data_IF_875725268144
#
_entry.id   IF_875725268144
#
_cell.length_a   1.000
_cell.length_b   1.000
_cell.length_c   1.000
_cell.angle_alpha   90.00
_cell.angle_beta   90.00
_cell.angle_gamma   90.00
#
_symmetry.space_group_name_H-M   'P 1'
#
loop_
_entity.id
_entity.type
_entity.pdbx_description
1 polymer ?
#
# COMPACT_ATOMS: atom_id res chain seq x y z
N UNK A 1 -4.70 -25.56 -9.22
CA UNK A 1 -5.22 -24.45 -10.02
C UNK A 1 -5.15 -24.39 -11.28
N UNK A 2 -6.12 -24.17 -11.93
CA UNK A 2 -5.47 -23.97 -13.37
C UNK A 2 -4.44 -22.83 -13.80
N UNK A 3 -4.04 -22.75 -14.58
CA UNK A 3 -2.96 -22.14 -15.33
C UNK A 3 -3.01 -20.86 -16.06
N UNK A 4 -2.55 -19.57 -15.95
CA UNK A 4 -3.33 -19.08 -17.12
C UNK A 4 -2.47 -17.70 -17.36
N UNK A 5 -2.26 -17.50 -18.17
CA UNK A 5 -0.87 -16.31 -18.95
C UNK A 5 -2.18 -14.97 -19.27
N UNK A 6 -1.14 -13.99 -18.94
CA UNK A 6 -0.96 -12.60 -19.54
C UNK A 6 -2.14 -12.50 -20.88
N UNK A 7 -2.52 -13.51 -21.61
CA UNK A 7 -3.60 -13.93 -22.74
C UNK A 7 -5.19 -13.55 -22.35
N UNK A 8 -5.09 -14.55 -21.27
CA UNK A 8 -6.72 -15.17 -21.27
C UNK A 8 -7.38 -13.86 -20.87
N UNK A 9 -8.54 -13.94 -21.37
CA UNK A 9 -9.21 -12.95 -21.15
C UNK A 9 -10.27 -13.02 -19.64
N UNK A 10 -10.18 -11.95 -18.98
CA UNK A 10 -11.06 -12.06 -17.71
C UNK A 10 -12.21 -12.59 -17.97
N UNK A 11 -13.05 -13.07 -19.17
CA UNK A 11 -14.07 -13.84 -19.08
C UNK A 11 -13.99 -14.93 -18.99
N UNK A 12 -12.66 -15.55 -19.64
CA UNK A 12 -12.39 -17.36 -19.49
C UNK A 12 -11.66 -17.70 -18.02
N UNK A 13 -11.13 -16.70 -17.57
CA UNK A 13 -10.38 -16.26 -16.27
C UNK A 13 -11.86 -16.94 -15.47
N UNK A 14 -13.30 -15.74 -15.30
CA UNK A 14 -14.27 -15.59 -14.32
C UNK A 14 -15.09 -16.58 -14.82
N UNK A 15 -15.63 -17.47 -15.78
CA UNK A 15 -15.66 -18.85 -15.88
C UNK A 15 -15.31 -19.57 -15.01
N UNK A 16 -13.76 -20.00 -14.99
CA UNK A 16 -13.14 -21.13 -14.53
C UNK A 16 -13.35 -20.51 -13.16
N UNK A 17 -12.98 -19.35 -12.20
CA UNK A 17 -13.47 -18.97 -11.09
C UNK A 17 -14.72 -18.97 -10.42
N UNK A 18 -15.75 -19.00 -11.45
CA UNK A 18 -17.07 -19.61 -10.89
C UNK A 18 -17.29 -20.75 -11.24
N UNK A 19 -16.82 -21.67 -11.78
CA UNK A 19 -16.94 -23.17 -11.40
C UNK A 19 -16.15 -23.77 -10.39
N UNK A 20 -15.36 -23.07 -9.75
CA UNK A 20 -14.57 -23.65 -8.84
C UNK A 20 -15.41 -23.71 -7.17
N UNK A 21 -16.02 -22.28 -7.56
CA UNK A 21 -16.70 -21.53 -6.17
C UNK A 21 -17.62 -22.26 -5.37
N UNK A 22 -17.47 -22.76 -4.28
CA UNK A 22 -18.12 -23.72 -3.17
C UNK A 22 -19.54 -22.19 -2.57
N UNK A 23 -20.70 -22.62 -3.22
CA UNK A 23 -21.57 -22.01 -2.76
C UNK A 23 -22.06 -22.52 -1.49
N UNK A 24 -22.17 -24.05 -0.76
CA UNK A 24 -21.93 -24.80 -0.01
C UNK A 24 -22.32 -23.32 1.16
N UNK A 25 -21.40 -23.08 1.22
CA UNK A 25 -20.83 -22.18 2.83
C UNK A 25 -21.12 -20.97 2.52
N UNK A 26 -21.63 -20.38 1.70
CA UNK A 26 -21.93 -18.65 1.59
C UNK A 26 -22.70 -18.19 2.64
N UNK A 27 -23.98 -18.75 2.90
CA UNK A 27 -24.57 -18.20 4.13
C UNK A 27 -23.96 -18.65 6.26
N UNK A 28 -23.07 -19.40 5.86
CA UNK A 28 -22.08 -19.08 6.79
C UNK A 28 -21.07 -17.94 6.71
N UNK A 29 -20.52 -18.21 6.21
CA UNK A 29 -19.63 -16.77 5.68
C UNK A 29 -20.37 -15.60 5.82
N UNK A 30 -21.37 -15.25 5.26
CA UNK A 30 -22.39 -13.90 4.97
C UNK A 30 -22.99 -14.43 6.85
N UNK A 31 -22.59 -14.88 7.46
CA UNK A 31 -23.36 -14.97 9.02
C UNK A 31 -22.43 -14.16 9.51
N UNK A 32 -21.05 -15.22 9.29
CA UNK A 32 -20.20 -14.73 10.14
C UNK A 32 -19.42 -13.43 9.98
N UNK A 33 -19.26 -12.88 8.71
CA UNK A 33 -18.81 -11.73 8.37
C UNK A 33 -19.89 -10.57 8.71
N UNK A 34 -21.26 -10.68 8.85
CA UNK A 34 -21.94 -10.01 9.37
C UNK A 34 -21.92 -9.59 10.48
N UNK A 35 -22.01 -10.57 11.63
CA UNK A 35 -21.25 -10.29 12.71
C UNK A 35 -20.48 -9.33 13.21
N UNK A 36 -19.31 -9.89 12.35
CA UNK A 36 -17.99 -9.20 12.38
C UNK A 36 -18.27 -7.88 12.16
N UNK A 37 -18.49 -6.98 11.21
CA UNK A 37 -18.81 -6.41 10.96
C UNK A 37 -20.22 -5.35 11.55
N UNK A 38 -20.76 -6.06 12.44
CA UNK A 38 -21.95 -5.61 13.35
C UNK A 38 -20.80 -4.82 14.42
N UNK A 39 -19.88 -5.95 14.98
CA UNK A 39 -19.34 -5.69 16.33
C UNK A 39 -18.42 -4.61 15.90
N UNK A 40 -17.58 -4.45 14.44
CA UNK A 40 -17.06 -3.50 14.32
C UNK A 40 -17.63 -2.24 14.95
N UNK A 41 -19.07 -2.22 14.14
CA UNK A 41 -19.75 -1.01 13.73
C UNK A 41 -20.00 -0.21 15.00
N UNK A 42 -20.61 -1.39 16.13
CA UNK A 42 -20.56 -1.16 17.65
C UNK A 42 -20.09 -0.45 18.42
N UNK A 43 -18.66 -0.73 18.15
CA UNK A 43 -17.65 -0.20 18.87
C UNK A 43 -16.82 0.89 18.66
N UNK A 44 -18.43 1.87 18.88
CA UNK A 44 -17.60 3.59 18.75
C UNK A 44 -16.78 4.41 19.54
N UNK A 45 -16.38 3.36 20.42
CA UNK A 45 -15.32 4.03 21.45
C UNK A 45 -13.99 4.24 20.39
N UNK A 46 -13.59 5.66 20.23
CA UNK A 46 -12.16 5.88 19.59
C UNK A 46 -12.53 6.53 18.30
N UNK A 47 -13.80 6.94 18.29
CA UNK A 47 -13.86 7.83 16.53
C UNK A 47 -13.26 8.65 16.59
N UNK A 48 -12.40 8.91 15.72
CA UNK A 48 -11.20 10.23 15.79
C UNK A 48 -11.75 10.99 14.60
N UNK A 49 -10.94 12.15 14.57
CA UNK A 49 -11.77 13.27 13.52
C UNK A 49 -11.58 12.34 12.63
N UNK A 50 -10.83 12.00 12.15
CA UNK A 50 -10.68 10.99 10.64
C UNK A 50 -12.04 10.02 10.63
N UNK A 51 -11.98 9.31 11.61
CA UNK A 51 -13.08 8.18 11.27
C UNK A 51 -14.34 9.09 10.48
N UNK A 52 -14.79 10.28 11.64
CA UNK A 52 -15.71 11.24 11.20
C UNK A 52 -15.73 11.90 9.94
N UNK A 53 -14.54 12.31 9.07
CA UNK A 53 -14.41 12.58 8.00
C UNK A 53 -14.67 11.10 6.84
N UNK A 54 -13.92 10.36 7.04
CA UNK A 54 -13.98 9.05 6.44
C UNK A 54 -15.18 8.93 6.73
N UNK A 55 -16.24 8.88 7.56
CA UNK A 55 -17.90 8.42 7.21
C UNK A 55 -18.66 9.27 6.62
N UNK A 56 -18.19 10.18 6.20
CA UNK A 56 -18.72 11.65 5.77
C UNK A 56 -18.31 11.40 3.61
N UNK A 57 -17.22 10.84 3.63
CA UNK A 57 -16.89 11.69 2.36
C UNK A 57 -16.37 9.87 1.98
N UNK A 58 -16.53 9.15 2.41
CA UNK A 58 -16.76 7.44 1.94
C UNK A 58 -15.02 7.19 1.51
N UNK A 59 -13.93 6.24 1.69
CA UNK A 59 -13.31 5.94 0.75
C UNK A 59 -13.33 5.35 -0.58
N UNK A 60 -15.27 4.89 -1.21
CA UNK A 60 -15.26 4.13 -1.90
C UNK A 60 -16.28 5.35 -2.89
N UNK A 61 -16.08 6.43 -2.47
CA UNK A 61 -16.58 7.44 -3.82
C UNK A 61 -16.00 8.34 -4.36
N UNK A 62 -16.05 8.77 -5.32
CA UNK A 62 -15.00 9.46 -6.23
C UNK A 62 -14.08 10.71 -5.52
N UNK A 63 -15.01 11.09 -4.77
CA UNK A 63 -14.45 12.16 -4.01
C UNK A 63 -13.62 11.73 -2.94
N UNK A 64 -13.70 10.34 -2.05
CA UNK A 64 -13.00 9.81 -1.20
C UNK A 64 -11.61 9.38 -2.04
N UNK A 65 -11.31 8.91 -2.82
CA UNK A 65 -10.20 8.44 -3.68
C UNK A 65 -9.64 9.98 -4.43
N UNK A 66 -10.48 10.49 -4.88
CA UNK A 66 -9.93 11.75 -5.26
C UNK A 66 -8.92 12.78 -3.90
N UNK A 67 -9.09 13.13 -2.80
CA UNK A 67 -9.12 13.36 -1.30
C UNK A 67 -7.71 12.41 -1.08
N UNK A 68 -7.53 11.20 -1.37
CA UNK A 68 -6.47 9.86 -1.06
C UNK A 68 -5.44 10.91 -2.15
N UNK A 69 -5.49 10.40 -3.16
CA UNK A 69 -4.54 10.75 -4.77
C UNK A 69 -3.98 12.23 -3.88
N UNK A 70 -4.85 13.06 -3.54
CA UNK A 70 -3.89 14.88 -2.92
C UNK A 70 -3.36 14.06 -1.74
N UNK A 71 -3.73 13.20 -0.94
CA UNK A 71 -2.61 13.16 0.03
C UNK A 71 -1.69 12.42 0.12
N UNK A 72 -1.97 11.22 -1.23
CA UNK A 72 -0.44 10.76 -1.98
C UNK A 72 0.34 11.80 -2.38
N UNK A 73 0.02 12.47 -3.45
CA UNK A 73 0.19 13.24 -3.68
C UNK A 73 1.54 14.44 -3.14
N UNK A 74 0.35 14.65 -1.81
CA UNK A 74 1.83 15.73 -0.87
C UNK A 74 2.98 15.22 -0.20
N UNK A 75 2.42 13.89 -0.03
CA UNK A 75 3.45 13.24 1.21
C UNK A 75 4.26 12.87 -0.15
N UNK A 76 4.19 12.79 -1.41
CA UNK A 76 5.52 12.02 -2.25
C UNK A 76 6.59 13.34 -2.64
N UNK A 77 5.88 14.70 -2.39
CA UNK A 77 6.71 15.78 -2.39
C UNK A 77 7.42 16.04 -1.54
N UNK A 78 8.79 15.87 -1.69
CA UNK A 78 9.89 15.79 -0.86
C UNK A 78 10.18 17.17 -0.25
N UNK A 79 10.62 18.54 -0.82
CA UNK A 79 10.34 19.37 -0.04
C UNK A 79 8.86 20.32 -0.13
N UNK A 80 9.05 21.13 0.61
CA UNK A 80 7.66 21.90 1.77
C UNK A 80 7.80 23.20 0.15
N UNK A 81 8.84 24.28 -0.61
CA UNK A 81 8.80 24.53 -1.45
C UNK A 81 7.81 24.04 -2.69
N UNK A 82 7.89 23.38 -2.99
CA UNK A 82 7.29 22.35 -4.09
C UNK A 82 5.88 22.14 -3.61
N UNK A 83 5.81 21.93 -2.25
CA UNK A 83 4.12 21.16 -1.44
C UNK A 83 3.78 22.54 -1.48
N UNK A 84 4.29 23.72 -1.66
CA UNK A 84 3.46 25.04 -0.83
C UNK A 84 3.34 25.97 -2.74
N UNK A 85 4.02 25.40 -3.85
CA UNK A 85 3.69 25.69 -5.06
C UNK A 85 2.46 25.11 -5.39
N UNK A 86 2.43 23.56 -5.13
CA UNK A 86 1.37 22.86 -5.62
C UNK A 86 -0.28 23.44 -4.77
N UNK A 87 0.07 23.73 -3.68
CA UNK A 87 -1.17 24.07 -2.66
C UNK A 87 -1.49 25.34 -3.36
N UNK A 88 -0.80 26.57 -3.31
CA UNK A 88 -0.83 27.89 -3.75
C UNK A 88 -1.45 27.69 -5.02
N UNK A 89 -1.18 27.20 -5.96
CA UNK A 89 -1.55 26.92 -8.14
C UNK A 89 -2.94 25.77 -7.51
N UNK A 90 -3.39 25.34 -6.69
CA UNK A 90 -4.72 25.10 -6.50
C UNK A 90 -5.50 25.54 -5.38
N UNK A 91 -4.93 26.82 -4.72
CA UNK A 91 -6.03 27.74 -4.16
C UNK A 91 -6.07 29.14 -5.18
N UNK A 92 -4.94 29.78 -5.52
CA UNK A 92 -5.07 30.62 -6.10
C UNK A 92 -5.96 31.11 -7.83
N UNK A 93 -5.83 29.89 -8.45
CA UNK A 93 -6.48 30.20 -9.81
C UNK A 93 -7.87 30.14 -9.87
N UNK A 94 -8.04 31.60 -9.41
CA UNK A 94 -10.19 32.00 -9.11
C UNK A 94 -10.74 31.98 -10.22
N UNK A 95 -10.59 31.58 -11.40
CA UNK A 95 -11.39 30.79 -12.43
C UNK A 95 -12.19 29.47 -12.20
N UNK A 96 -12.93 29.70 -10.94
CA UNK A 96 -13.09 28.11 -10.55
C UNK A 96 -14.81 28.12 -10.47
N UNK A 97 -15.15 29.74 -10.96
CA UNK A 97 -16.95 29.45 -11.36
C UNK A 97 -16.83 28.86 -12.46
N UNK A 98 -16.20 28.75 -14.04
CA UNK A 98 -16.55 28.46 -14.69
C UNK A 98 -16.13 26.75 -14.85
N UNK A 99 -15.38 26.23 -14.29
CA UNK A 99 -14.69 24.55 -14.57
C UNK A 99 -14.67 23.90 -13.22
N UNK A 100 -16.20 23.54 -12.55
CA UNK A 100 -16.14 22.85 -11.11
C UNK A 100 -15.88 21.50 -11.21
N UNK A 101 -14.72 21.02 -11.60
CA UNK A 101 -14.04 19.72 -11.67
C UNK A 101 -14.23 18.86 -10.17
N UNK A 102 -14.83 17.56 -10.30
CA UNK A 102 -14.69 17.31 -8.57
C UNK A 102 -13.62 17.29 -7.92
N UNK A 103 -12.57 16.92 -8.49
CA UNK A 103 -11.51 17.34 -7.31
C UNK A 103 -10.99 18.68 -7.05
N UNK A 104 -11.72 19.30 -7.58
CA UNK A 104 -12.04 21.37 -6.73
C UNK A 104 -12.02 21.35 -5.42
N UNK A 105 -13.65 20.37 -5.86
CA UNK A 105 -14.62 20.99 -4.09
C UNK A 105 -13.85 19.76 -3.43
N UNK A 106 -12.93 19.12 -3.52
CA UNK A 106 -12.96 18.26 -2.57
C UNK A 106 -11.27 18.73 -2.04
N UNK A 107 -10.63 19.37 -3.07
CA UNK A 107 -9.50 20.27 -2.12
C UNK A 107 -9.95 21.62 -1.11
N UNK A 108 -11.37 22.00 -1.13
CA UNK A 108 -11.88 23.08 -0.42
C UNK A 108 -12.36 22.31 0.81
N UNK A 109 -12.90 21.24 0.63
CA UNK A 109 -13.40 20.25 1.83
C UNK A 109 -12.15 19.99 2.39
N UNK A 110 -11.18 19.51 2.08
CA UNK A 110 -9.70 19.08 2.81
C UNK A 110 -9.25 20.25 3.74
N UNK A 111 -9.75 21.68 2.70
CA UNK A 111 -9.18 22.88 3.30
C UNK A 111 -9.84 23.08 4.81
N UNK A 112 -11.18 22.46 4.48
CA UNK A 112 -12.13 22.97 5.41
C UNK A 112 -12.22 22.22 6.66
N UNK A 113 -11.88 21.35 6.57
CA UNK A 113 -11.50 20.06 7.71
C UNK A 113 -10.32 20.14 8.25
N UNK A 114 -9.08 20.74 7.55
CA UNK A 114 -7.81 21.16 7.91
C UNK A 114 -7.91 22.40 9.01
N UNK A 115 -8.69 23.82 8.63
CA UNK A 115 -9.51 24.44 9.44
C UNK A 115 -9.87 24.23 10.88
N UNK A 116 -10.79 23.42 10.66
CA UNK A 116 -11.72 22.53 11.93
C UNK A 116 -10.53 22.01 12.71
N UNK A 117 -9.85 21.11 12.37
CA UNK A 117 -9.25 20.34 12.77
C UNK A 117 -7.85 21.03 13.81
N UNK A 118 -7.68 21.83 12.86
CA UNK A 118 -6.44 22.97 13.25
C UNK A 118 -7.18 23.84 14.35
N UNK A 119 -8.32 23.96 14.85
CA UNK A 119 -8.98 24.91 16.06
C UNK A 119 -9.20 26.18 15.10
N UNK A 120 -8.95 26.87 13.96
CA UNK A 120 -9.33 28.04 13.68
C UNK A 120 -10.82 28.11 13.35
N UNK A 121 -11.45 26.83 13.11
CA UNK A 121 -13.30 26.75 12.88
C UNK A 121 -13.71 26.28 14.05
N UNK A 122 -14.48 26.74 14.71
CA UNK A 122 -14.98 26.05 16.28
C UNK A 122 -16.51 25.48 15.68
N UNK A 123 -16.86 25.79 14.66
CA UNK A 123 -18.13 25.50 14.26
C UNK A 123 -18.40 25.82 12.97
N UNK A 124 -18.39 24.56 11.48
CA UNK A 124 -18.63 24.98 10.37
C UNK A 124 -20.31 25.71 10.32
N UNK A 125 -20.20 26.85 9.92
CA UNK A 125 -21.27 27.21 9.51
C UNK A 125 -22.23 26.75 8.10
N UNK A 126 -23.31 26.83 8.36
CA UNK A 126 -24.23 26.29 7.29
C UNK A 126 -23.64 26.79 6.01
N UNK A 127 -23.51 28.10 5.63
CA UNK A 127 -22.55 28.55 4.01
C UNK A 127 -21.72 27.56 3.17
N UNK A 128 -20.95 27.02 4.75
CA UNK A 128 -19.71 26.20 4.42
C UNK A 128 -20.53 24.98 3.34
N UNK A 129 -21.26 24.31 3.48
CA UNK A 129 -21.89 23.26 3.23
C UNK A 129 -22.90 24.07 1.60
N UNK A 130 -23.73 25.16 2.01
CA UNK A 130 -24.55 25.51 0.65
C UNK A 130 -23.50 26.00 -0.38
N UNK A 131 -22.25 26.56 -0.13
CA UNK A 131 -21.43 27.34 -1.32
C UNK A 131 -19.93 27.30 -0.63
N UNK A 132 -19.43 25.98 -0.47
CA UNK A 132 -17.65 25.52 0.33
C UNK A 132 -16.50 26.87 0.09
N UNK A 133 -16.76 27.21 -1.76
CA UNK A 133 -15.96 28.19 -2.89
C UNK A 133 -15.67 29.32 -2.01
N UNK A 134 -17.03 29.88 -2.18
CA UNK A 134 -17.16 31.37 -1.73
C UNK A 134 -16.79 31.80 0.22
N UNK A 135 -16.82 30.44 0.44
CA UNK A 135 -16.88 30.62 2.30
C UNK A 135 -15.04 30.56 2.17
N UNK A 136 -14.49 29.61 1.63
CA UNK A 136 -12.69 29.77 1.75
C UNK A 136 -12.41 30.80 1.42
N UNK A 137 -12.52 31.58 -0.20
CA UNK A 137 -12.14 32.71 -0.44
C UNK A 137 -12.71 34.14 0.50
N UNK A 138 -13.61 33.88 1.09
CA UNK A 138 -14.10 35.22 2.17
C UNK A 138 -13.34 34.78 3.36
N UNK A 139 -12.84 33.09 3.67
CA UNK A 139 -11.95 32.62 4.90
C UNK A 139 -10.40 33.30 4.64
N UNK A 140 -9.86 33.06 3.12
CA UNK A 140 -8.49 33.53 2.95
C UNK A 140 -8.42 35.08 2.63
N UNK A 141 -9.46 35.47 2.38
CA UNK A 141 -9.23 36.99 2.32
C UNK A 141 -9.06 37.34 4.45
N UNK A 142 -9.28 36.77 5.33
CA UNK A 142 -9.88 36.90 6.55
C UNK A 142 -8.36 36.23 7.15
N UNK A 143 -8.34 35.50 7.21
CA UNK A 143 -6.89 34.77 7.86
C UNK A 143 -5.61 34.79 7.05
N UNK A 144 -5.41 35.21 5.26
CA UNK A 144 -4.08 35.06 4.66
C UNK A 144 -4.08 33.68 4.39
N UNK A 145 -3.83 33.89 3.39
CA UNK A 145 -3.16 32.32 2.03
C UNK A 145 -2.19 31.41 3.22
N UNK A 146 -1.33 32.13 3.81
CA UNK A 146 -0.29 31.52 4.76
C UNK A 146 -1.32 30.60 6.03
N UNK A 147 -1.82 30.81 6.43
CA UNK A 147 -3.07 30.18 7.43
C UNK A 147 -4.05 29.21 6.82
N UNK A 148 -4.50 28.98 5.59
CA UNK A 148 -5.05 28.32 4.63
C UNK A 148 -4.40 26.85 4.11
N UNK A 149 -3.10 27.60 3.79
CA UNK A 149 -1.78 26.19 3.51
C UNK A 149 -1.61 25.56 4.67
N UNK A 150 -1.23 26.13 5.93
CA UNK A 150 -0.98 25.67 7.06
C UNK A 150 -2.08 24.64 7.48
N UNK A 151 -3.39 24.92 7.31
CA UNK A 151 -4.42 24.09 7.66
C UNK A 151 -4.80 22.60 6.72
N UNK A 152 -4.17 23.51 5.41
CA UNK A 152 -4.24 21.95 4.69
C UNK A 152 -3.31 21.02 4.93
N UNK A 153 -2.16 21.55 4.99
CA UNK A 153 -0.95 20.91 5.30
C UNK A 153 -1.22 19.90 6.62
N UNK A 154 -1.60 20.14 7.57
CA UNK A 154 -2.31 19.88 8.85
C UNK A 154 -3.31 18.38 8.39
N UNK A 155 -4.25 19.21 7.45
CA UNK A 155 -5.14 17.78 7.15
C UNK A 155 -4.49 16.94 6.84
N UNK A 156 -3.49 16.39 5.73
CA UNK A 156 -3.02 16.21 4.97
C UNK A 156 -1.34 15.30 5.93
N UNK A 157 -1.16 15.72 7.11
CA UNK A 157 -0.33 15.05 8.01
C UNK A 157 -1.42 14.11 9.06
N UNK A 158 -2.26 15.14 9.22
CA UNK A 158 -3.57 13.82 9.96
C UNK A 158 -3.88 13.10 9.07
N UNK A 159 -4.53 13.05 7.99
CA UNK A 159 -4.91 12.17 7.04
C UNK A 159 -3.42 11.13 6.42
N UNK A 160 -2.28 11.21 6.56
CA UNK A 160 -0.99 10.49 6.24
C UNK A 160 -1.06 9.54 7.73
N UNK A 161 -1.23 9.87 8.85
CA UNK A 161 -0.80 9.14 10.17
C UNK A 161 -1.52 7.61 9.73
N UNK A 162 -3.11 7.68 9.74
CA UNK A 162 -3.63 6.77 9.14
C UNK A 162 -3.05 5.69 8.35
N UNK A 163 -2.16 6.04 7.07
CA UNK A 163 -1.16 5.13 6.21
C UNK A 163 0.16 4.74 6.43
N UNK A 164 0.61 6.00 7.17
CA UNK A 164 2.17 5.93 7.75
C UNK A 164 2.31 6.16 8.99
N UNK A 165 2.81 4.90 9.91
CA UNK A 165 3.53 4.92 11.54
C UNK A 165 4.00 5.85 11.74
N UNK A 166 4.98 6.25 10.94
CA UNK A 166 6.03 7.23 11.12
C UNK A 166 6.92 7.61 10.14
N UNK A 167 7.37 8.58 10.45
CA UNK A 167 8.35 9.39 9.18
C UNK A 167 9.87 8.49 9.89
N UNK A 168 10.26 8.03 10.84
CA UNK A 168 11.27 7.03 11.47
C UNK A 168 11.09 6.41 12.79
N UNK A 169 11.37 5.00 12.69
CA UNK A 169 11.78 4.45 13.86
C UNK A 169 11.30 5.05 15.88
N UNK A 170 12.11 5.92 15.43
CA UNK A 170 11.71 6.75 16.80
C UNK A 170 10.69 7.20 16.94
N UNK A 171 9.93 7.54 16.12
CA UNK A 171 8.87 7.99 16.24
C UNK A 171 7.30 7.48 15.98
N UNK A 172 7.49 5.92 15.18
CA UNK A 172 6.50 4.88 15.10
C UNK A 172 6.82 4.54 17.19
N UNK A 173 8.03 3.94 17.78
CA UNK A 173 8.22 3.38 18.74
C UNK A 173 7.69 4.63 19.69
N UNK A 174 7.62 5.74 19.66
CA UNK A 174 6.95 6.73 20.70
C UNK A 174 5.48 6.41 20.17
N UNK A 175 5.13 6.43 19.54
CA UNK A 175 3.54 6.63 18.69
C UNK A 175 2.59 5.44 19.15
N UNK A 176 3.36 4.04 18.52
CA UNK A 176 2.21 3.24 18.42
C UNK A 176 2.22 2.16 19.58
N UNK A 177 1.42 1.47 19.55
CA UNK A 177 0.87 0.24 20.77
C UNK A 177 1.78 -1.12 20.34
N UNK A 178 2.77 -0.88 19.77
CA UNK A 178 3.51 -2.03 19.42
C UNK A 178 3.35 -3.28 20.35
N UNK A 179 3.11 -3.21 21.96
CA UNK A 179 3.55 -4.46 22.58
C UNK A 179 1.93 -4.89 22.50
N UNK A 180 0.88 -4.48 21.44
CA UNK A 180 -0.69 -5.49 21.62
C UNK A 180 -0.70 -5.62 20.31
N UNK A 181 0.26 -5.37 19.25
CA UNK A 181 0.07 -6.28 18.22
C UNK A 181 1.32 -6.85 17.11
N UNK A 182 1.31 -7.44 16.32
CA UNK A 182 2.01 -7.77 15.77
C UNK A 182 2.36 -7.15 14.24
N UNK A 183 3.99 -6.43 14.15
CA UNK A 183 3.77 -5.50 12.26
C UNK A 183 4.44 -6.30 11.93
N UNK A 184 4.17 -6.06 10.54
CA UNK A 184 5.35 -5.96 9.42
C UNK A 184 5.88 -4.88 8.72
N UNK A 185 6.68 -4.41 9.48
CA UNK A 185 7.35 -2.97 8.89
C UNK A 185 7.80 -2.82 7.73
N UNK A 186 7.12 -1.98 6.72
CA UNK A 186 7.69 -1.62 5.69
C UNK A 186 8.35 -0.25 5.33
N UNK A 187 9.19 -0.40 5.36
CA UNK A 187 10.56 0.67 4.58
C UNK A 187 10.13 1.11 3.65
N UNK A 188 9.08 2.44 3.42
CA UNK A 188 8.80 3.32 2.07
C UNK A 188 10.16 3.57 1.24
N UNK A 189 10.07 2.83 0.17
CA UNK A 189 11.53 3.09 -0.62
C UNK A 189 11.24 1.85 -1.99
N UNK A 190 10.99 2.29 -2.98
CA UNK A 190 10.98 0.96 -4.37
C UNK A 190 11.62 1.71 -5.81
N UNK A 191 11.57 1.13 -6.66
CA UNK A 191 12.30 1.47 -8.04
C UNK A 191 13.55 2.03 -7.75
N UNK A 192 14.40 1.69 -7.02
CA UNK A 192 15.70 2.42 -6.91
C UNK A 192 16.36 3.06 -8.66
N UNK A 193 16.48 4.18 -8.66
CA UNK A 193 17.21 4.62 -10.33
C UNK A 193 18.76 4.96 -10.04
N UNK A 194 19.15 4.66 -9.20
CA UNK A 194 20.39 4.63 -9.06
C UNK A 194 21.25 3.68 -7.99
N UNK A 195 22.83 3.45 -8.23
CA UNK A 195 23.17 2.17 -7.15
C UNK A 195 23.38 3.13 -5.63
N UNK A 196 23.68 4.50 -5.75
CA UNK A 196 23.67 5.30 -4.39
C UNK A 196 22.12 5.34 -4.02
N UNK A 197 21.50 5.17 -4.35
CA UNK A 197 19.77 5.37 -4.00
C UNK A 197 19.14 3.63 -3.82
N UNK A 198 19.62 2.57 -3.81
CA UNK A 198 19.89 1.19 -3.79
C UNK A 198 20.84 1.21 -2.67
N UNK A 199 21.84 1.53 -2.56
CA UNK A 199 22.63 1.37 -1.24
C UNK A 199 21.90 1.84 0.20
N UNK A 200 21.04 3.24 -0.35
CA UNK A 200 20.54 3.87 0.56
C UNK A 200 19.38 3.16 1.16
N UNK A 201 18.62 2.25 0.46
CA UNK A 201 17.65 1.46 0.66
C UNK A 201 17.78 0.18 1.59
N UNK A 202 18.77 -0.38 0.99
CA UNK A 202 19.44 -1.39 1.83
C UNK A 202 20.20 -1.24 3.11
N UNK A 203 20.77 -0.07 3.21
CA UNK A 203 20.80 0.26 4.51
C UNK A 203 19.95 0.73 5.50
N UNK A 204 18.86 1.43 4.67
CA UNK A 204 17.39 1.56 5.59
C UNK A 204 16.93 -0.07 5.80
N UNK A 205 16.95 -1.09 5.14
CA UNK A 205 16.30 -2.55 5.53
C UNK A 205 17.51 -3.12 6.81
N UNK A 206 18.85 -2.14 6.46
CA UNK A 206 19.40 -3.13 7.43
C UNK A 206 19.31 -2.37 9.00
N UNK A 207 18.94 -1.15 9.04
CA UNK A 207 18.96 -0.55 10.63
C UNK A 207 17.89 -1.24 11.11
N UNK A 208 15.93 -1.36 9.72
CA UNK A 208 15.16 -1.93 10.20
C UNK A 208 14.78 -3.90 10.97
N UNK A 209 15.77 -3.77 10.61
CA UNK A 209 15.96 -5.46 10.75
C UNK A 209 16.58 -5.80 12.44
N UNK A 210 17.87 -4.29 12.69
CA UNK A 210 18.21 -4.59 13.96
C UNK A 210 17.50 -3.69 14.96
N UNK A 211 16.73 -2.72 14.26
CA UNK A 211 15.71 -2.19 15.17
C UNK A 211 14.18 -3.17 15.60
N UNK A 212 14.37 -4.20 14.65
CA UNK A 212 12.88 -4.74 15.26
C UNK A 212 13.37 -5.94 15.71
N UNK A 213 14.32 -6.25 15.77
CA UNK A 213 15.24 -7.25 16.68
C UNK A 213 15.44 -6.74 17.94
N UNK A 214 15.84 -5.91 18.39
CA UNK A 214 15.77 -5.00 19.46
C UNK A 214 14.39 -5.16 20.06
N UNK A 215 13.31 -4.50 19.08
CA UNK A 215 12.07 -4.04 19.72
C UNK A 215 11.13 -5.67 20.17
N UNK A 216 11.95 -6.78 19.30
CA UNK A 216 11.11 -8.35 19.48
C UNK A 216 12.09 -8.75 21.12
N UNK A 217 12.95 -8.61 21.08
CA UNK A 217 13.82 -9.22 22.09
C UNK A 217 13.23 -8.21 23.75
N UNK A 218 12.81 -7.23 23.17
CA UNK A 218 12.27 -5.91 24.96
C UNK A 218 10.77 -6.52 24.69
N UNK A 219 9.90 -6.71 23.78
CA UNK A 219 8.25 -6.73 23.91
C UNK A 219 7.45 -8.23 24.06
N UNK A 220 8.81 -8.93 23.56
CA UNK A 220 8.01 -10.77 23.50
C UNK A 220 7.60 -11.33 22.31
N UNK A 221 7.56 -10.36 21.39
CA UNK A 221 6.45 -10.18 20.03
C UNK A 221 7.32 -10.38 18.95
N UNK A 222 7.02 -11.06 17.97
CA UNK A 222 7.77 -11.05 16.53
C UNK A 222 7.16 -10.08 15.66
N UNK A 223 7.98 -9.05 15.21
CA UNK A 223 7.60 -8.30 14.50
C UNK A 223 8.38 -8.86 13.37
N UNK A 224 7.93 -8.67 12.21
CA UNK A 224 8.51 -8.68 10.86
C UNK A 224 9.24 -7.42 10.22
N UNK A 225 10.02 -7.28 8.99
CA UNK A 225 10.38 -6.58 8.01
C UNK A 225 9.59 -7.04 6.68
N UNK A 226 9.43 -6.17 5.62
CA UNK A 226 8.51 -6.25 4.56
C UNK A 226 9.84 -5.21 3.07
N UNK A 227 10.48 -6.38 2.27
CA UNK A 227 11.38 -5.98 1.71
C UNK A 227 10.85 -5.78 -0.32
N UNK A 228 11.35 -4.81 -0.75
CA UNK A 228 11.17 -4.74 -2.29
C UNK A 228 12.25 -4.67 -3.10
N UNK A 229 12.21 -5.94 -3.88
CA UNK A 229 13.32 -5.96 -5.00
C UNK A 229 13.95 -5.30 -5.55
N UNK A 230 12.78 -4.06 -6.05
CA UNK A 230 13.41 -3.23 -7.00
C UNK A 230 14.26 -1.98 -6.18
N UNK A 231 13.85 -1.91 -4.70
CA UNK A 231 14.62 -0.92 -3.97
C UNK A 231 16.06 -1.61 -3.69
N UNK A 232 16.56 -2.47 -4.27
CA UNK A 232 18.10 -2.90 -3.97
C UNK A 232 18.96 -3.08 -5.02
N UNK A 233 18.12 -2.89 -6.41
CA UNK A 233 19.07 -2.34 -7.34
C UNK A 233 18.24 -1.73 -8.36
N UNK A 234 19.00 -0.56 -9.32
CA UNK A 234 18.13 0.62 -10.03
C UNK A 234 17.99 -0.05 -11.60
N UNK A 235 18.41 -1.73 -11.94
CA UNK A 235 18.13 -2.21 -12.91
C UNK A 235 17.47 -3.53 -12.58
N UNK A 236 16.43 -3.18 -11.90
CA UNK A 236 15.70 -4.59 -11.55
C UNK A 236 14.44 -5.05 -13.04
N UNK A 237 14.70 -5.82 -14.05
CA UNK A 237 14.92 -5.64 -15.07
C UNK A 237 14.89 -6.95 -15.75
N UNK A 238 13.70 -7.46 -16.57
CA UNK A 238 14.07 -8.56 -17.23
C UNK A 238 15.38 -8.97 -18.39
N UNK A 239 15.02 -7.74 -18.92
CA UNK A 239 16.71 -7.32 -20.15
C UNK A 239 17.69 -7.55 -19.57
N UNK A 240 17.79 -7.88 -18.33
CA UNK A 240 19.64 -7.89 -17.78
C UNK A 240 19.79 -9.02 -16.69
N UNK A 241 18.36 -9.79 -17.15
CA UNK A 241 18.68 -10.84 -16.19
C UNK A 241 19.52 -11.55 -15.27
N UNK A 242 20.55 -11.99 -16.13
CA UNK A 242 21.39 -12.92 -15.59
C UNK A 242 22.06 -11.77 -14.35
N UNK A 243 22.76 -10.35 -14.95
CA UNK A 243 23.64 -9.78 -14.20
C UNK A 243 22.74 -9.06 -12.85
N UNK A 244 21.30 -8.50 -13.02
CA UNK A 244 20.77 -8.09 -12.22
C UNK A 244 20.50 -9.27 -11.25
N UNK A 245 20.24 -10.29 -12.09
CA UNK A 245 19.60 -11.44 -10.71
C UNK A 245 20.87 -11.74 -9.68
N UNK A 246 22.01 -11.84 -10.20
CA UNK A 246 23.16 -11.78 -9.53
C UNK A 246 23.55 -10.77 -8.30
N UNK A 247 23.16 -9.45 -8.82
CA UNK A 247 23.69 -8.56 -8.36
C UNK A 247 22.51 -8.34 -6.52
N UNK A 248 21.63 -8.60 -7.14
CA UNK A 248 20.06 -8.50 -6.30
C UNK A 248 20.34 -9.81 -5.05
N UNK A 249 20.51 -10.95 -5.95
CA UNK A 249 20.96 -11.76 -5.34
C UNK A 249 21.51 -12.04 -3.78
N UNK A 250 22.68 -11.66 -4.08
CA UNK A 250 23.64 -11.21 -3.35
C UNK A 250 23.06 -9.99 -2.08
N UNK A 251 22.81 -8.94 -2.10
CA UNK A 251 21.79 -8.26 -1.15
C UNK A 251 20.76 -8.75 -0.37
N UNK A 252 19.49 -9.49 -0.81
CA UNK A 252 18.91 -10.06 -0.47
C UNK A 252 19.43 -11.01 0.51
N UNK A 253 20.37 -12.29 -0.25
CA UNK A 253 21.20 -12.88 0.95
C UNK A 253 21.37 -12.63 2.48
N UNK A 254 22.34 -11.23 1.70
CA UNK A 254 22.73 -11.06 3.21
C UNK A 254 21.57 -10.03 4.00
N UNK A 255 20.79 -9.48 3.83
CA UNK A 255 19.21 -9.26 4.22
C UNK A 255 18.58 -10.11 5.47
N UNK A 256 18.72 -11.02 4.83
CA UNK A 256 17.92 -12.70 5.07
C UNK A 256 18.99 -13.64 5.81
N UNK A 257 20.14 -13.07 6.12
CA UNK A 257 21.07 -13.92 6.56
C UNK A 257 21.17 -13.05 7.95
N UNK A 258 21.07 -11.56 8.11
CA UNK A 258 21.07 -10.56 8.84
C UNK A 258 19.67 -10.92 10.12
N UNK A 259 18.44 -10.93 9.32
CA UNK A 259 17.02 -11.25 9.64
C UNK A 259 17.54 -12.49 10.89
N UNK A 260 18.00 -13.73 10.00
CA UNK A 260 17.90 -15.00 10.79
C UNK A 260 18.69 -15.12 11.33
N UNK A 261 19.57 -14.22 11.46
CA UNK A 261 20.88 -13.90 13.04
C UNK A 261 20.03 -13.50 14.01
N UNK A 262 18.78 -11.96 13.61
CA UNK A 262 18.57 -12.05 14.70
C UNK A 262 16.56 -12.50 15.17
N UNK A 263 16.56 -13.14 14.60
CA UNK A 263 15.19 -13.98 14.17
C UNK A 263 13.98 -13.04 14.06
N UNK A 264 13.85 -12.16 13.35
CA UNK A 264 13.29 -11.27 13.09
C UNK A 264 12.62 -11.85 11.12
N UNK A 265 11.22 -12.19 11.32
CA UNK A 265 10.76 -12.66 10.35
C UNK A 265 10.73 -11.50 8.47
N UNK A 266 10.96 -11.73 7.85
CA UNK A 266 11.02 -11.08 6.41
C UNK A 266 9.95 -11.64 5.26
N UNK A 267 9.43 -10.72 4.98
CA UNK A 267 8.31 -10.80 4.04
C UNK A 267 8.80 -9.95 2.83
N UNK A 268 9.19 -10.66 1.22
CA UNK A 268 9.42 -10.26 0.45
C UNK A 268 8.02 -9.77 -0.67
N UNK A 269 8.42 -8.43 -0.41
CA UNK A 269 6.48 -8.07 -1.68
C UNK A 269 6.88 -8.20 -2.87
N UNK A 270 5.47 -8.39 -3.19
CA UNK A 270 5.52 -9.06 -4.75
C UNK A 270 5.08 -7.30 -5.49
N UNK A 271 5.47 -7.18 -7.00
CA UNK A 271 5.28 -5.97 -7.26
C UNK A 271 5.27 -6.44 -8.80
N UNK A 272 5.34 -5.43 -9.98
CA UNK A 272 4.74 -5.34 -11.03
C UNK A 272 5.41 -6.54 -11.46
N UNK A 273 3.96 -7.14 -12.56
CA UNK A 273 3.66 -8.98 -13.47
C UNK A 273 5.01 -8.97 -14.24
N UNK A 274 5.43 -7.67 -14.69
CA UNK A 274 6.74 -8.11 -15.87
C UNK A 274 7.80 -8.15 -15.20
N UNK A 275 8.27 -7.83 -13.72
CA UNK A 275 9.17 -8.42 -12.60
C UNK A 275 8.77 -10.10 -12.25
N UNK A 276 7.59 -10.35 -11.92
CA UNK A 276 7.15 -11.62 -11.40
C UNK A 276 7.75 -12.65 -11.54
N UNK A 277 8.85 -13.30 -12.99
CA UNK A 277 9.13 -14.09 -13.05
C UNK A 277 10.89 -14.39 -12.32
N UNK A 278 11.42 -12.98 -12.66
CA UNK A 278 12.69 -12.93 -12.02
C UNK A 278 12.70 -12.99 -10.49
N UNK A 279 11.34 -11.92 -9.89
CA UNK A 279 11.22 -12.24 -8.78
C UNK A 279 10.69 -13.97 -7.63
N UNK A 280 10.04 -14.59 -8.82
CA UNK A 280 10.04 -16.09 -8.12
C UNK A 280 11.50 -16.86 -8.68
N UNK A 281 12.26 -16.66 -9.21
CA UNK A 281 13.77 -17.03 -9.49
C UNK A 281 14.40 -16.92 -8.21
N UNK A 282 14.68 -15.18 -7.80
CA UNK A 282 15.28 -14.94 -6.75
C UNK A 282 14.67 -15.50 -5.21
N UNK A 283 13.30 -15.77 -4.98
CA UNK A 283 12.96 -15.89 -4.03
C UNK A 283 13.04 -17.52 -3.73
N UNK A 284 12.82 -18.08 -4.57
CA UNK A 284 13.43 -20.10 -5.10
C UNK A 284 14.99 -20.08 -4.62
N UNK A 285 15.62 -19.21 -5.26
CA UNK A 285 17.37 -19.31 -4.67
C UNK A 285 17.70 -18.71 -3.23
N UNK A 286 16.82 -17.90 -2.89
CA UNK A 286 17.14 -17.25 -1.56
C UNK A 286 16.24 -18.47 -0.44
N UNK A 287 15.42 -18.92 -1.04
CA UNK A 287 14.52 -20.20 -0.08
C UNK A 287 14.97 -21.25 -0.11
N UNK A 288 15.79 -21.45 -0.81
CA UNK A 288 16.90 -23.15 -1.57
C UNK A 288 18.08 -22.87 -0.39
N UNK A 289 18.54 -21.45 -0.04
CA UNK A 289 19.95 -21.45 1.07
C UNK A 289 19.99 -22.28 1.87
N UNK A 290 20.98 -23.02 1.94
CA UNK A 290 21.54 -24.44 2.46
C UNK A 290 21.07 -23.71 4.50
N UNK A 291 21.59 -21.98 4.57
CA UNK A 291 21.77 -21.39 5.82
C UNK A 291 20.41 -20.86 6.38
N UNK A 292 19.64 -21.62 5.42
CA UNK A 292 18.35 -20.32 5.49
C UNK A 292 17.01 -21.85 6.01
N UNK A 293 17.50 -22.62 5.29
CA UNK A 293 16.41 -23.70 4.60
C UNK A 293 15.42 -23.88 6.12
N UNK A 294 15.89 -24.66 6.99
CA UNK A 294 14.89 -24.60 8.27
C UNK A 294 14.12 -23.77 9.03
N UNK A 295 14.79 -22.59 8.51
CA UNK A 295 14.08 -21.23 9.31
C UNK A 295 12.64 -21.04 8.55
N UNK A 296 11.90 -20.51 9.71
CA UNK A 296 10.31 -20.19 9.13
C UNK A 296 10.07 -18.71 9.16
N UNK A 297 11.18 -17.98 9.55
CA UNK A 297 11.03 -16.49 9.33
C UNK A 297 11.22 -16.00 7.97
N UNK A 298 11.06 -16.57 7.36
CA UNK A 298 11.16 -16.12 5.58
C UNK A 298 9.59 -16.34 4.91
N UNK A 299 9.26 -15.31 4.32
CA UNK A 299 8.35 -15.44 3.22
C UNK A 299 7.54 -14.46 2.28
N UNK A 300 7.02 -14.55 1.75
CA UNK A 300 6.78 -13.83 0.51
C UNK A 300 4.82 -13.27 0.06
N UNK A 301 5.01 -12.75 -0.69
CA UNK A 301 3.69 -11.98 -0.99
C UNK A 301 3.16 -12.28 -2.70
N UNK A 302 1.62 -12.68 -2.20
CA UNK A 302 1.03 -13.26 -3.72
C UNK A 302 -0.29 -12.39 -4.00
N UNK A 303 -0.28 -11.33 -5.14
CA UNK A 303 -1.25 -10.51 -5.83
C UNK A 303 -2.55 -11.28 -6.49
N UNK A 304 -3.85 -11.09 -5.74
CA UNK A 304 -4.51 -11.68 -6.50
C UNK A 304 -5.07 -11.12 -7.46
N UNK A 305 -5.08 -10.19 -8.18
CA UNK A 305 -5.43 -9.76 -8.70
C UNK A 305 -4.49 -9.74 -10.28
N UNK A 306 -3.70 -10.53 -10.28
CA UNK A 306 -2.72 -11.16 -11.44
C UNK A 306 -3.14 -12.38 -12.18
N UNK A 307 -3.42 -12.22 -13.29
CA UNK A 307 -4.02 -13.24 -14.05
C UNK A 307 -2.94 -14.67 -13.88
N UNK A 308 -2.07 -14.33 -13.39
CA UNK A 308 -1.06 -15.53 -13.17
C UNK A 308 -0.82 -15.79 -11.79
N UNK A 309 -2.17 -15.39 -10.64
CA UNK A 309 -2.19 -15.63 -9.41
C UNK A 309 -2.05 -17.29 -9.00
N UNK A 310 -3.19 -17.96 -10.16
CA UNK A 310 -2.98 -19.65 -10.06
C UNK A 310 -1.62 -20.12 -9.94
N UNK A 311 -1.28 -19.94 -11.00
CA UNK A 311 0.33 -20.15 -11.28
C UNK A 311 0.91 -19.86 -10.15
N UNK A 312 1.50 -18.91 -9.83
CA UNK A 312 2.21 -18.53 -8.54
C UNK A 312 1.72 -19.29 -7.42
N UNK A 313 0.74 -19.34 -7.25
CA UNK A 313 0.05 -20.24 -6.21
C UNK A 313 0.80 -21.77 -6.40
N UNK A 314 0.61 -22.35 -7.38
CA UNK A 314 0.96 -23.81 -8.00
C UNK A 314 3.13 -23.66 -7.50
N UNK A 315 3.48 -22.88 -8.04
CA UNK A 315 4.63 -22.82 -7.71
C UNK A 315 5.14 -22.82 -6.44
N UNK A 316 4.54 -21.81 -5.81
CA UNK A 316 4.61 -21.49 -4.15
C UNK A 316 4.22 -22.93 -3.29
N UNK A 317 3.41 -23.72 -3.37
CA UNK A 317 3.31 -24.95 -2.99
C UNK A 317 4.12 -26.13 -3.68
N UNK A 318 4.77 -26.09 -4.76
CA UNK A 318 5.96 -26.82 -5.20
C UNK A 318 7.42 -26.03 -4.27
N UNK A 319 7.33 -24.71 -4.19
CA UNK A 319 8.55 -24.68 -3.65
C UNK A 319 8.18 -24.75 -2.04
N UNK A 320 7.36 -24.28 -1.18
CA UNK A 320 6.87 -25.09 0.13
C UNK A 320 7.35 -26.60 0.40
N UNK A 321 7.14 -27.47 -0.33
CA UNK A 321 7.15 -28.70 -0.19
C UNK A 321 8.38 -29.26 -0.02
N UNK A 322 9.41 -28.06 -0.56
CA UNK A 322 11.23 -28.58 -0.79
C UNK A 322 11.64 -27.74 0.62
N UNK A 323 10.32 -27.19 1.56
CA UNK A 323 11.77 -26.77 2.93
C UNK A 323 10.37 -26.67 3.77
N UNK A 324 10.90 -26.72 4.98
CA UNK A 324 9.83 -27.61 5.80
C UNK A 324 8.72 -26.25 6.28
N UNK A 325 9.02 -24.62 6.14
CA UNK A 325 7.95 -24.09 6.50
C UNK A 325 8.40 -22.30 5.56
N UNK A 326 7.63 -21.66 5.30
CA UNK A 326 7.42 -20.47 4.87
C UNK A 326 5.97 -19.67 4.98
N UNK A 327 6.03 -18.63 5.11
CA UNK A 327 4.71 -17.67 5.17
C UNK A 327 4.49 -17.14 4.10
N UNK A 328 3.16 -16.95 3.38
CA UNK A 328 2.80 -16.17 2.41
C UNK A 328 1.76 -15.09 2.51
N UNK A 329 2.05 -13.90 2.45
CA UNK A 329 1.08 -12.72 2.72
C UNK A 329 -0.06 -12.71 1.38
N UNK A 330 -1.26 -13.16 1.33
CA UNK A 330 -1.91 -13.00 0.22
C UNK A 330 -2.99 -11.30 0.01
N UNK A 331 -2.70 -10.86 -1.01
CA UNK A 331 -3.12 -9.07 -1.11
C UNK A 331 -3.87 -9.36 -2.38
N UNK A 332 -4.82 -8.48 -2.25
CA UNK A 332 -5.34 -8.07 -3.55
C UNK A 332 -4.22 -7.56 -5.07
N UNK A 333 -3.50 -7.18 -4.55
CA UNK A 333 -2.22 -6.21 -5.59
C UNK A 333 -2.48 -4.02 -5.24
N UNK A 334 -1.19 -4.28 -5.55
CA UNK A 334 -0.94 -2.50 -5.40
C UNK A 334 -0.43 -2.15 -6.22
N UNK A 335 -0.25 -2.32 -7.85
CA UNK A 335 0.34 -2.04 -8.74
C UNK A 335 -0.62 -1.51 -9.95
N UNK A 336 -2.07 -1.93 -9.52
CA UNK A 336 -3.18 -1.99 -10.72
C UNK A 336 -3.20 -0.74 -11.84
N UNK A 337 -3.28 0.69 -11.17
CA UNK A 337 -3.11 1.55 -12.44
C UNK A 337 -1.76 1.78 -13.22
N UNK A 338 -0.74 1.30 -13.06
CA UNK A 338 0.55 1.20 -13.15
C UNK A 338 0.87 -0.08 -14.15
N UNK A 339 -0.03 -1.23 -13.86
CA UNK A 339 -0.42 -2.71 -14.90
C UNK A 339 -1.23 -1.24 -16.17
N UNK A 340 -1.92 -0.94 -15.74
CA UNK A 340 -2.91 -0.78 -17.03
C UNK A 340 -2.41 0.24 -17.58
N UNK A 341 -1.90 1.54 -16.99
CA UNK A 341 -1.16 2.43 -17.78
C UNK A 341 0.37 1.92 -18.81
N UNK A 342 0.79 0.95 -18.28
CA UNK A 342 1.92 0.67 -19.08
C UNK A 342 1.93 -0.37 -20.09
N UNK A 343 0.70 -1.49 -19.75
CA UNK A 343 -0.14 -2.17 -20.97
C UNK A 343 -0.74 -1.30 -21.99
N UNK A 344 -0.84 -0.10 -21.56
CA UNK A 344 -1.91 1.01 -22.60
C UNK A 344 -0.77 1.77 -23.15
N UNK A 345 0.72 2.51 -22.72
CA UNK A 345 1.60 2.92 -23.25
C UNK A 345 1.84 1.83 -23.92
N UNK A 346 2.31 0.94 -24.04
CA UNK A 346 3.23 -0.48 -24.64
C UNK A 346 2.24 -1.32 -25.98
N UNK A 347 1.13 -0.73 -26.01
CA UNK A 347 -0.01 -1.20 -27.05
C UNK A 347 -0.27 -2.77 -27.20
N UNK A 348 0.18 -3.03 -25.56
CA UNK A 348 -0.54 -4.28 -25.27
C UNK A 348 -1.58 -4.98 -25.68
N UNK A 349 -1.92 -6.45 -26.05
CA UNK A 349 -3.44 -6.84 -26.13
C UNK A 349 -3.93 -7.13 -24.73
N UNK A 350 -4.67 -6.61 -24.24
CA UNK A 350 -4.88 -6.98 -22.58
C UNK A 350 -4.02 -6.36 -21.84
N UNK A 351 -4.53 -6.69 -20.26
CA UNK A 351 -3.29 -6.72 -19.36
C UNK A 351 -3.32 -7.69 -18.18
N UNK A 352 -1.94 -7.29 -17.46
CA UNK A 352 -1.70 -8.73 -16.77
C UNK A 352 -2.47 -9.08 -15.59
N UNK A 353 -3.25 -7.69 -14.95
CA UNK A 353 -4.23 -7.97 -14.08
C UNK A 353 -5.91 -8.23 -14.77
N UNK A 354 -6.80 -8.52 -13.31
CA UNK A 354 -8.08 -9.13 -13.53
C UNK A 354 -8.40 -7.45 -13.53
N UNK A 355 -9.07 -6.60 -14.53
CA UNK A 355 -9.60 -5.34 -14.75
C UNK A 355 -11.31 -4.88 -13.93
N UNK A 356 -11.46 -6.09 -13.12
CA UNK A 356 -12.75 -6.02 -12.43
C UNK A 356 -12.38 -6.35 -10.80
N UNK A 357 -12.74 -5.48 -10.10
CA UNK A 357 -12.49 -5.53 -8.65
C UNK A 357 -12.86 -6.80 -8.18
N UNK A 358 -14.29 -7.73 -8.23
CA UNK A 358 -15.20 -8.52 -7.62
C UNK A 358 -14.86 -9.58 -8.36
N UNK A 359 -13.81 -9.92 -9.70
CA UNK A 359 -13.17 -11.36 -9.98
C UNK A 359 -11.53 -11.07 -8.91
N UNK A 360 -11.10 -10.21 -8.85
CA UNK A 360 -9.93 -9.93 -7.71
C UNK A 360 -10.47 -10.56 -6.76
N UNK A 361 -11.54 -10.54 -5.93
CA UNK A 361 -12.32 -10.76 -4.77
C UNK A 361 -12.45 -12.39 -4.80
N UNK A 362 -13.01 -12.91 -5.64
CA UNK A 362 -13.28 -13.62 -6.39
C UNK A 362 -12.03 -14.86 -5.91
N UNK A 363 -10.90 -14.52 -6.80
CA UNK A 363 -9.71 -14.93 -6.96
C UNK A 363 -9.04 -15.25 -5.83
N UNK A 364 -8.89 -14.07 -4.81
CA UNK A 364 -8.84 -14.02 -3.43
C UNK A 364 -8.91 -14.76 -2.53
N UNK A 365 -10.47 -14.75 -2.70
CA UNK A 365 -11.52 -16.11 -1.92
C UNK A 365 -10.91 -17.85 -2.10
N UNK A 366 -10.60 -18.00 -3.31
CA UNK A 366 -10.38 -18.88 -3.64
C UNK A 366 -8.79 -19.80 -3.10
N UNK A 367 -7.88 -18.77 -3.71
CA UNK A 367 -6.71 -18.79 -3.64
C UNK A 367 -6.21 -19.16 -1.50
N UNK A 368 -7.43 -18.34 -0.85
CA UNK A 368 -6.93 -18.76 0.30
C UNK A 368 -7.65 -20.10 1.27
N UNK A 369 -8.89 -19.87 0.17
CA UNK A 369 -9.65 -21.64 0.66
C UNK A 369 -8.53 -22.83 0.30
#
# INVERSE_FOLDING_TARGET
>A
MKDFTKFHSDKEIAKYLISEFDNSKEKEIFSATKKIITECRKNKSGRTLLDKFLSEYGLTNDEGVALMCLAESVLRIPDDNTKDELISEKITNSNWVDHINQADSLFVNAATWGLLIAGKVIQPPRALFDNPLEWIGKLTQKTGETSVRQAIMTAMQILSKEFVMGNDFDSVIKSSNLKKSIHSFDMLGEAARTKSQAEGFYNSYVEAIERVAKLNREFGINHGVSIKLSALHPRYETLKYELTKKEILNSILSLVNLAYQNDVEITIDAEEQHRLSISQDLIEEVAMSKRIKDWNGLGFAIQAYGKRASNVVNWANELCSKREKMHVRLTKGAYWDGEIKFSQAGGHEGFPVLINKSLTDLNLSLIHI
#
